data_IF_708965702116
#
_entry.id   IF_708965702116
#
_cell.length_a   1.000
_cell.length_b   1.000
_cell.length_c   1.000
_cell.angle_alpha   90.00
_cell.angle_beta   90.00
_cell.angle_gamma   90.00
#
_symmetry.space_group_name_H-M   'P 1'
#
loop_
_entity.id
_entity.type
_entity.pdbx_description
1 polymer ?
#
# COMPACT_ATOMS: atom_id res chain seq x y z
N UNK A 1 -17.39 1.54 -13.53
CA UNK A 1 -15.77 0.91 -13.62
C UNK A 1 -14.66 2.49 -13.60
N UNK A 2 -14.08 2.42 -12.39
CA UNK A 2 -13.29 3.64 -11.86
C UNK A 2 -12.14 3.70 -12.74
N UNK A 3 -11.73 4.78 -13.35
CA UNK A 3 -9.94 5.46 -14.02
C UNK A 3 -9.23 5.22 -12.61
N UNK A 4 -8.23 4.65 -13.17
CA UNK A 4 -6.85 4.07 -12.40
C UNK A 4 -6.88 5.64 -11.62
N UNK A 5 -7.06 7.36 -12.08
CA UNK A 5 -6.92 7.99 -11.38
C UNK A 5 -7.98 8.44 -10.60
N UNK A 6 -9.37 7.89 -10.95
CA UNK A 6 -10.36 7.77 -9.68
C UNK A 6 -9.97 7.16 -8.48
N UNK A 7 -9.10 5.67 -8.50
CA UNK A 7 -8.99 4.51 -7.43
C UNK A 7 -8.32 5.86 -6.91
N UNK A 8 -6.81 6.12 -7.27
CA UNK A 8 -5.47 7.03 -6.80
C UNK A 8 -6.27 7.91 -5.75
N UNK A 9 -7.14 8.98 -6.54
CA UNK A 9 -7.61 10.19 -5.88
C UNK A 9 -8.45 9.59 -4.56
N UNK A 10 -9.60 8.39 -4.45
CA UNK A 10 -10.42 8.12 -3.61
C UNK A 10 -9.34 7.13 -2.71
N UNK A 11 -8.28 6.62 -3.26
CA UNK A 11 -7.27 6.04 -2.38
C UNK A 11 -6.73 7.52 -1.04
N UNK A 12 -6.03 8.39 -1.71
CA UNK A 12 -5.62 9.14 -1.16
C UNK A 12 -6.54 9.97 -0.43
N UNK A 13 -7.98 9.78 -0.60
CA UNK A 13 -8.74 10.83 -0.07
C UNK A 13 -9.12 9.09 1.83
N UNK A 14 -8.99 8.38 1.25
CA UNK A 14 -9.23 7.67 2.67
C UNK A 14 -8.53 7.64 3.22
N UNK A 15 -6.76 7.59 2.79
CA UNK A 15 -5.55 7.86 3.89
C UNK A 15 -5.97 9.30 4.78
N UNK A 16 -6.15 10.01 4.22
CA UNK A 16 -6.48 11.85 4.36
C UNK A 16 -7.33 11.25 5.62
N UNK A 17 -8.54 11.31 4.98
CA UNK A 17 -9.86 10.90 6.05
C UNK A 17 -9.86 10.06 7.43
N UNK A 18 -9.68 8.68 6.97
CA UNK A 18 -9.60 7.85 7.79
C UNK A 18 -8.32 7.41 8.35
N UNK A 19 -7.15 7.13 7.73
CA UNK A 19 -5.85 6.29 8.23
C UNK A 19 -5.23 7.79 9.13
N UNK A 20 -5.13 8.61 8.22
CA UNK A 20 -4.40 9.93 9.25
C UNK A 20 -5.38 10.74 10.16
N UNK A 21 -6.97 11.25 10.02
CA UNK A 21 -7.83 11.68 10.22
C UNK A 21 -8.18 10.90 11.89
N UNK A 22 -8.85 9.75 12.09
CA UNK A 22 -8.94 9.03 12.80
C UNK A 22 -7.93 7.86 13.79
N UNK A 23 -6.39 8.23 13.34
CA UNK A 23 -5.10 8.05 13.93
C UNK A 23 -5.14 6.49 13.86
N UNK A 24 -5.74 5.92 12.58
CA UNK A 24 -5.16 4.20 12.69
C UNK A 24 -4.23 4.11 12.89
N UNK A 25 -3.40 5.07 11.38
CA UNK A 25 -1.75 4.40 11.52
C UNK A 25 -0.51 5.53 12.76
N UNK A 26 -0.46 5.49 13.18
CA UNK A 26 0.92 6.70 14.61
C UNK A 26 1.41 7.20 13.26
N UNK A 27 2.18 6.25 12.03
CA UNK A 27 3.17 6.22 11.05
C UNK A 27 2.85 7.16 10.06
N UNK A 28 1.26 7.50 10.09
CA UNK A 28 0.79 8.22 8.36
C UNK A 28 1.35 9.72 9.07
N UNK A 29 2.14 10.69 9.01
CA UNK A 29 1.66 11.88 9.05
C UNK A 29 1.62 13.12 7.52
N UNK A 30 0.87 13.77 7.84
CA UNK A 30 0.02 14.09 6.81
C UNK A 30 1.07 15.24 5.35
N UNK A 31 2.10 14.48 4.93
CA UNK A 31 2.25 14.24 3.21
C UNK A 31 2.15 12.93 2.79
N UNK A 32 1.27 13.45 1.63
CA UNK A 32 1.15 11.93 0.73
C UNK A 32 1.90 12.56 -0.48
N UNK A 33 2.93 11.67 -0.73
CA UNK A 33 3.53 11.97 -2.03
C UNK A 33 3.11 10.72 -2.79
N UNK A 34 1.99 10.96 -4.20
CA UNK A 34 1.34 9.85 -4.63
C UNK A 34 2.29 9.65 -5.89
N UNK A 35 2.74 8.79 -6.62
CA UNK A 35 3.21 8.43 -7.62
C UNK A 35 2.43 7.44 -8.11
N UNK A 36 1.71 7.29 -9.26
CA UNK A 36 0.72 6.35 -10.00
C UNK A 36 1.91 6.04 -10.94
N UNK A 37 2.10 5.17 -11.08
CA UNK A 37 2.56 4.19 -11.75
C UNK A 37 2.32 3.06 -12.94
N UNK A 38 1.05 2.84 -14.00
CA UNK A 38 0.49 2.33 -14.15
C UNK A 38 1.50 1.40 -15.81
N UNK A 39 2.71 0.93 -14.95
CA UNK A 39 3.41 -0.08 -15.91
C UNK A 39 3.71 -1.42 -15.97
N UNK A 40 2.78 -1.87 -17.01
CA UNK A 40 3.13 -3.34 -17.59
C UNK A 40 2.34 -4.42 -17.48
N UNK A 41 1.64 -4.88 -18.18
CA UNK A 41 1.10 -6.30 -18.39
C UNK A 41 2.21 -7.49 -19.10
N UNK A 42 3.11 -7.55 -18.18
CA UNK A 42 3.88 -8.58 -18.06
C UNK A 42 3.91 -9.67 -17.26
N UNK A 43 3.99 -11.29 -17.18
CA UNK A 43 3.89 -12.01 -16.17
C UNK A 43 3.81 -11.29 -14.54
N UNK A 44 2.79 -12.35 -13.81
CA UNK A 44 3.09 -11.90 -12.28
C UNK A 44 4.64 -11.35 -11.54
N UNK A 45 5.86 -12.60 -11.61
CA UNK A 45 6.67 -12.22 -11.24
C UNK A 45 7.44 -10.75 -11.75
N UNK A 46 7.30 -10.26 -13.04
CA UNK A 46 7.60 -9.11 -13.42
C UNK A 46 6.98 -8.01 -12.69
N UNK A 47 5.81 -8.37 -12.42
CA UNK A 47 5.09 -7.73 -11.65
C UNK A 47 5.31 -6.99 -9.85
N UNK A 48 5.90 -8.24 -9.18
CA UNK A 48 6.32 -7.94 -8.57
C UNK A 48 7.62 -7.50 -7.95
N UNK A 49 8.47 -7.84 -8.92
CA UNK A 49 10.26 -7.62 -9.19
C UNK A 49 10.10 -5.62 -9.30
N UNK A 50 8.85 -5.41 -9.86
CA UNK A 50 8.34 -4.10 -10.75
C UNK A 50 8.00 -3.37 -9.37
N UNK A 51 7.19 -3.74 -8.33
CA UNK A 51 6.85 -3.04 -7.32
C UNK A 51 7.45 -3.03 -6.22
N UNK A 52 8.50 -3.84 -5.99
CA UNK A 52 9.54 -3.82 -5.05
C UNK A 52 10.73 -2.76 -5.76
N UNK A 53 10.89 -2.71 -7.06
CA UNK A 53 11.53 -1.42 -7.38
C UNK A 53 11.06 -0.18 -7.08
N UNK A 54 9.87 -0.05 -7.48
CA UNK A 54 9.20 1.11 -6.98
C UNK A 54 9.19 1.67 -5.24
N UNK A 55 9.14 0.28 -4.39
CA UNK A 55 9.17 0.57 -3.19
C UNK A 55 10.36 1.91 -2.59
N UNK A 56 11.82 1.04 -3.72
CA UNK A 56 12.92 1.23 -3.27
C UNK A 56 12.98 2.29 -3.57
N UNK A 57 12.82 3.19 -5.16
CA UNK A 57 12.53 4.29 -5.79
C UNK A 57 12.19 5.47 -4.33
N UNK A 58 10.61 4.85 -4.10
CA UNK A 58 10.23 6.12 -3.18
C UNK A 58 11.25 6.36 -1.66
N UNK A 59 11.66 5.07 -1.39
CA UNK A 59 12.73 5.09 -0.01
C UNK A 59 13.89 5.67 -0.61
N UNK A 60 14.13 5.77 -1.70
CA UNK A 60 16.01 6.55 -1.90
C UNK A 60 15.16 8.02 -1.93
N UNK A 61 13.81 8.31 -2.49
CA UNK A 61 13.29 9.34 -2.55
C UNK A 61 13.35 10.36 -1.17
N UNK A 62 13.10 9.01 -0.19
CA UNK A 62 12.90 9.81 0.98
C UNK A 62 14.27 10.58 1.85
N UNK A 63 15.03 9.32 1.32
CA UNK A 63 16.23 9.85 1.82
C UNK A 63 17.25 11.43 1.76
N UNK A 64 16.95 11.65 -0.04
CA UNK A 64 16.75 12.93 -0.09
C UNK A 64 15.85 14.01 0.06
N UNK A 65 14.98 13.77 0.79
CA UNK A 65 13.78 14.41 1.22
C UNK A 65 13.60 14.58 2.41
N UNK A 66 14.11 15.13 3.41
CA UNK A 66 14.79 15.19 5.00
C UNK A 66 13.18 15.34 5.71
N UNK A 67 12.81 16.46 5.21
CA UNK A 67 11.71 16.88 5.79
C UNK A 67 9.86 16.53 5.26
N UNK A 68 10.79 15.17 4.60
CA UNK A 68 9.25 14.53 4.00
C UNK A 68 9.54 13.11 5.30
N UNK A 69 8.44 12.94 6.05
CA UNK A 69 8.51 11.97 6.86
C UNK A 69 7.64 10.50 6.26
N UNK A 70 7.30 10.39 5.29
CA UNK A 70 6.16 9.63 4.70
C UNK A 70 5.86 9.44 3.15
N UNK A 71 5.63 8.03 2.92
CA UNK A 71 5.41 8.77 1.38
C UNK A 71 4.40 7.48 0.83
N UNK A 72 3.87 7.20 0.12
CA UNK A 72 2.65 6.58 -0.41
C UNK A 72 2.56 5.71 -1.91
N UNK A 73 2.18 4.85 -1.75
CA UNK A 73 2.24 3.74 -3.03
C UNK A 73 1.25 3.17 -2.77
N UNK A 74 0.89 3.14 -4.11
CA UNK A 74 -0.88 2.45 -4.72
C UNK A 74 -1.11 1.76 -5.95
N UNK A 75 -0.98 0.65 -5.86
CA UNK A 75 -1.19 -0.39 -6.68
C UNK A 75 -2.48 -1.03 -7.31
N UNK A 76 -3.25 -0.16 -7.83
CA UNK A 76 -4.20 -0.49 -8.34
C UNK A 76 -4.72 -1.92 -8.94
N UNK A 77 -4.33 -2.42 -9.95
CA UNK A 77 -3.79 -3.30 -10.47
C UNK A 77 -3.29 -4.85 -9.93
N UNK A 78 -2.37 -4.88 -9.28
CA UNK A 78 -1.09 -5.86 -9.02
C UNK A 78 -1.43 -6.92 -8.13
N UNK A 79 -2.23 -6.45 -6.97
CA UNK A 79 -2.75 -7.23 -5.75
C UNK A 79 -4.23 -7.34 -5.95
N UNK A 80 -4.63 -8.22 -6.52
CA UNK A 80 -5.99 -8.08 -6.51
C UNK A 80 -6.19 -10.19 -6.11
N UNK A 81 -4.89 -10.84 -5.47
CA UNK A 81 -5.17 -11.87 -4.80
C UNK A 81 -4.27 -11.51 -3.57
N UNK A 82 -4.63 -12.00 -2.53
CA UNK A 82 -4.65 -11.54 -0.91
C UNK A 82 -3.04 -12.17 -0.48
N UNK A 83 -3.03 -13.22 -1.22
CA UNK A 83 -1.95 -13.98 -1.07
C UNK A 83 -0.80 -13.46 -1.49
N UNK A 84 -1.26 -13.21 -2.78
CA UNK A 84 -0.15 -12.58 -3.86
C UNK A 84 0.74 -11.07 -2.84
N UNK A 85 -0.38 -10.65 -1.91
CA UNK A 85 -0.65 -9.09 -1.03
C UNK A 85 0.60 -9.23 -0.54
N UNK A 86 0.49 -10.76 0.31
CA UNK A 86 1.09 -10.93 1.71
C UNK A 86 2.48 -11.65 1.20
N UNK A 87 2.86 -12.31 -0.01
CA UNK A 87 3.81 -12.31 -0.47
C UNK A 87 4.81 -10.97 -0.99
N UNK A 88 4.42 -10.13 -1.15
CA UNK A 88 4.71 -8.48 -1.58
C UNK A 88 5.32 -8.20 0.07
N UNK A 89 4.24 -8.46 0.89
CA UNK A 89 4.76 -7.34 2.05
C UNK A 89 6.00 -8.40 2.45
N UNK A 90 5.92 -9.12 2.74
CA UNK A 90 7.29 -10.21 3.09
C UNK A 90 8.63 -9.62 2.59
N UNK A 91 8.48 -10.03 1.22
CA UNK A 91 9.37 -9.42 0.37
C UNK A 91 10.46 -8.26 0.22
N UNK A 92 9.20 -7.44 0.64
CA UNK A 92 9.38 -5.46 0.40
C UNK A 92 10.21 -5.25 1.88
N UNK A 93 9.86 -6.12 3.15
CA UNK A 93 9.95 -6.17 4.19
C UNK A 93 11.93 -6.74 5.14
N UNK A 94 11.85 -7.70 4.29
CA UNK A 94 13.25 -8.53 4.25
C UNK A 94 13.95 -7.36 3.18
N UNK A 95 13.55 -6.72 1.61
CA UNK A 95 14.51 -5.65 1.10
C UNK A 95 14.83 -4.77 2.11
N UNK A 96 14.14 -3.88 2.69
CA UNK A 96 14.44 -3.05 3.78
C UNK A 96 15.10 -3.48 4.37
N UNK A 97 15.14 -4.22 5.09
CA UNK A 97 16.15 -5.12 6.10
C UNK A 97 17.58 -5.15 5.60
N UNK A 98 17.86 -5.69 4.01
CA UNK A 98 18.56 -6.14 3.78
C UNK A 98 19.34 -4.75 2.56
N UNK A 99 18.83 -3.98 2.76
CA UNK A 99 19.15 -2.58 2.32
C UNK A 99 19.99 -2.28 3.26
N UNK A 100 19.00 -1.88 4.53
CA UNK A 100 19.96 -1.29 5.95
C UNK A 100 18.77 -0.26 6.43
N UNK A 101 17.72 -0.46 5.94
CA UNK A 101 16.04 0.41 6.43
C UNK A 101 15.75 -0.07 7.55
N UNK A 102 16.17 -1.41 8.05
CA UNK A 102 15.64 -1.82 9.65
C UNK A 102 16.05 -0.51 10.32
N UNK A 103 14.54 -0.33 11.08
CA UNK A 103 14.26 0.52 12.13
C UNK A 103 14.65 2.12 11.58
N UNK A 104 14.75 2.40 10.31
CA UNK A 104 14.68 3.59 9.86
C UNK A 104 12.91 4.08 9.16
N UNK A 105 12.95 3.20 8.34
CA UNK A 105 11.63 2.81 7.64
C UNK A 105 10.56 1.91 7.98
N UNK A 106 9.38 1.98 7.98
CA UNK A 106 8.23 1.07 8.80
C UNK A 106 7.01 0.93 7.23
N UNK A 107 6.65 -0.12 6.84
CA UNK A 107 5.39 -0.67 6.07
C UNK A 107 4.14 -0.40 6.43
N UNK A 108 3.39 0.37 6.44
CA UNK A 108 2.28 0.35 6.80
C UNK A 108 1.17 0.29 5.36
N UNK A 109 0.42 -1.54 6.20
CA UNK A 109 0.31 -1.69 4.12
C UNK A 109 -1.53 -1.58 4.54
N UNK A 110 -1.92 -1.75 3.41
CA UNK A 110 -3.55 -2.02 3.39
C UNK A 110 -4.12 -2.59 2.04
N UNK A 111 -5.30 -4.24 2.64
CA UNK A 111 -5.57 -4.50 1.61
C UNK A 111 -7.07 -4.41 1.73
N UNK A 112 -7.98 -4.79 0.12
CA UNK A 112 -9.49 -4.36 0.60
C UNK A 112 -9.98 -5.96 1.16
N UNK A 113 -9.43 -6.69 0.88
CA UNK A 113 -9.29 -8.00 1.57
C UNK A 113 -8.58 -8.55 2.81
N UNK A 114 -8.07 -7.56 3.14
CA UNK A 114 -6.83 -7.58 4.47
C UNK A 114 -7.73 -8.65 5.31
N UNK A 115 -7.25 -9.94 6.02
CA UNK A 115 -7.98 -10.43 6.67
C UNK A 115 -7.00 -10.94 8.02
N UNK A 116 -6.76 -10.64 9.52
CA UNK A 116 -5.77 -10.95 10.01
C UNK A 116 -5.64 -12.57 10.42
N UNK A 117 -4.34 -13.09 10.70
CA UNK A 117 -4.22 -14.55 10.72
C UNK A 117 -5.26 -14.97 11.98
N UNK A 118 -5.92 -16.15 11.75
CA UNK A 118 -7.07 -16.47 12.87
C UNK A 118 -8.23 -15.35 13.15
N UNK A 119 -8.18 -14.74 11.91
CA UNK A 119 -9.76 -13.61 12.71
C UNK A 119 -10.74 -14.10 11.62
N UNK A 120 -11.62 -14.21 12.05
CA UNK A 120 -12.91 -14.42 10.79
C UNK A 120 -13.10 -13.44 10.04
N UNK A 121 -13.57 -13.19 8.77
CA UNK A 121 -13.45 -13.05 7.71
C UNK A 121 -14.26 -10.94 7.97
N UNK A 122 -15.51 -11.17 8.86
CA UNK A 122 -16.63 -10.44 9.09
C UNK A 122 -15.60 -9.61 10.50
N UNK A 123 -14.44 -9.92 11.32
CA UNK A 123 -13.67 -9.36 12.52
C UNK A 123 -13.62 -7.95 12.09
N UNK A 124 -13.74 -7.21 13.51
CA UNK A 124 -13.84 -5.91 13.62
C UNK A 124 -12.52 -5.41 13.40
N UNK A 125 -11.73 -6.26 13.88
CA UNK A 125 -10.41 -5.42 13.80
C UNK A 125 -9.40 -6.07 12.35
N UNK A 126 -9.96 -6.90 11.00
CA UNK A 126 -9.64 -6.75 9.95
C UNK A 126 -9.69 -4.83 9.47
N UNK A 127 -10.92 -4.25 10.05
CA UNK A 127 -11.18 -2.89 9.39
C UNK A 127 -10.08 -1.86 9.18
N UNK A 128 -9.05 -2.04 10.30
CA UNK A 128 -7.78 -1.50 10.37
C UNK A 128 -6.75 -1.36 9.50
N UNK A 129 -7.22 -2.56 9.04
CA UNK A 129 -6.26 -3.08 7.56
C UNK A 129 -6.46 -3.11 6.30
N UNK A 130 -7.96 -3.09 6.27
CA UNK A 130 -8.33 -3.03 4.75
C UNK A 130 -8.68 -1.56 4.50
N UNK A 131 -8.17 -1.46 2.70
CA UNK A 131 -9.00 -0.68 2.40
C UNK A 131 -10.01 -0.53 1.38
N UNK A 132 -10.17 0.87 1.02
CA UNK A 132 -11.76 1.26 0.77
C UNK A 132 -12.09 0.60 -0.51
N UNK A 133 -11.00 0.09 -1.39
CA UNK A 133 -11.46 -0.27 -2.80
C UNK A 133 -11.78 -1.82 -3.36
N UNK A 134 -12.60 -2.46 -3.42
CA UNK A 134 -12.73 -3.74 -4.24
C UNK A 134 -12.51 -2.98 -5.44
N UNK A 135 -12.04 -3.59 -6.73
CA UNK A 135 -11.99 -3.77 -7.96
C UNK A 135 -13.84 -4.46 -8.45
N UNK A 136 -14.77 -4.30 -8.50
CA UNK A 136 -15.71 -4.65 -8.78
C UNK A 136 -17.06 -4.37 -7.85
N UNK A 137 -17.15 -4.19 -6.67
CA UNK A 137 -17.85 -3.49 -6.12
C UNK A 137 -19.02 -2.89 -6.80
N UNK A 138 -20.33 -3.42 -7.93
CA UNK A 138 -21.23 -2.42 -7.89
C UNK A 138 -22.09 -2.52 -6.29
N UNK A 139 -21.67 -0.85 -5.82
CA UNK A 139 -22.56 -1.50 -4.62
C UNK A 139 -24.36 -2.09 -5.13
N UNK A 140 -24.39 -3.11 -3.69
CA UNK A 140 -25.68 -3.44 -3.86
C UNK A 140 -26.74 -2.91 -3.61
#
# INVERSE_FOLDING_TARGET
MHTDNQIVAQTLTWVRTFIVAENICPLCTARVGARNDPRGSGALKKKMEVALEELMVEVQWLDEHPDTETTLLVFPTLFKNFDHYLDFVELAESILVDQGYEGIYQLATFHPDYCFDGAESDDASNYTNRSPLRHGSSAA
#
